data_IF_673955603213
#
_entry.id   IF_673955603213
#
_cell.length_a   1.000
_cell.length_b   1.000
_cell.length_c   1.000
_cell.angle_alpha   90.00
_cell.angle_beta   90.00
_cell.angle_gamma   90.00
#
_symmetry.space_group_name_H-M   'P 1'
#
loop_
_entity.id
_entity.type
_entity.pdbx_description
1 polymer ?
#
# COMPACT_ATOMS: atom_id res chain seq x y z
N UNK A 1 -18.71 15.70 7.14
CA UNK A 1 -18.83 14.23 6.80
C UNK A 1 -20.24 13.92 6.49
N UNK A 2 -20.47 13.13 4.88
CA UNK A 2 -21.81 12.95 4.69
C UNK A 2 -22.71 11.80 5.61
N UNK A 3 -23.91 12.22 5.09
CA UNK A 3 -25.02 11.53 6.33
C UNK A 3 -25.25 9.98 5.29
N UNK A 4 -25.64 8.96 5.66
CA UNK A 4 -26.21 7.19 5.23
C UNK A 4 -26.62 8.07 3.78
N UNK A 5 -27.97 8.67 3.67
CA UNK A 5 -28.97 8.83 3.13
C UNK A 5 -27.95 9.36 1.41
N UNK A 6 -27.20 10.38 2.04
CA UNK A 6 -26.52 10.99 0.81
C UNK A 6 -25.40 10.18 0.60
N UNK A 7 -24.98 9.30 1.01
CA UNK A 7 -23.88 7.65 0.84
C UNK A 7 -24.98 6.83 -0.04
N UNK A 8 -26.36 6.75 0.30
CA UNK A 8 -27.32 6.16 -0.53
C UNK A 8 -27.69 6.59 -2.09
N UNK A 9 -27.75 8.55 -1.88
CA UNK A 9 -27.81 8.78 -3.24
C UNK A 9 -26.94 8.91 -4.23
N UNK A 10 -25.60 9.18 -3.40
CA UNK A 10 -24.27 8.78 -4.56
C UNK A 10 -23.99 7.29 -5.04
N UNK A 11 -24.52 6.21 -4.35
CA UNK A 11 -24.00 5.35 -4.94
C UNK A 11 -24.92 4.65 -5.97
N UNK A 12 -26.19 5.60 -6.33
CA UNK A 12 -26.55 4.98 -7.80
C UNK A 12 -26.45 5.65 -9.06
N UNK A 13 -25.22 6.58 -8.76
CA UNK A 13 -24.09 7.01 -10.19
C UNK A 13 -23.19 5.88 -10.21
N UNK A 14 -23.19 5.60 -11.32
CA UNK A 14 -22.42 4.16 -12.09
C UNK A 14 -20.63 4.21 -12.17
N UNK A 15 -20.32 5.67 -11.60
CA UNK A 15 -19.17 5.31 -11.66
C UNK A 15 -19.09 5.86 -9.97
N UNK A 16 -19.83 5.46 -8.89
CA UNK A 16 -19.47 5.58 -7.85
C UNK A 16 -18.96 4.45 -7.07
N UNK A 17 -18.37 4.06 -6.29
CA UNK A 17 -17.92 2.72 -5.31
C UNK A 17 -17.66 3.27 -4.16
N UNK A 18 -18.72 2.70 -3.20
CA UNK A 18 -18.50 2.44 -1.87
C UNK A 18 -17.47 2.03 -1.62
N UNK A 19 -16.35 2.54 -0.42
CA UNK A 19 -15.36 1.15 0.19
C UNK A 19 -15.48 1.14 1.62
N UNK A 20 -15.53 0.50 2.55
CA UNK A 20 -14.95 -0.01 3.77
C UNK A 20 -13.75 1.04 4.36
N UNK A 21 -13.53 1.22 5.47
CA UNK A 21 -12.55 2.00 5.98
C UNK A 21 -12.60 1.60 7.53
N UNK A 22 -12.68 0.80 7.98
CA UNK A 22 -12.75 -0.04 9.68
C UNK A 22 -14.07 1.00 10.14
N UNK A 23 -14.55 0.74 11.67
CA UNK A 23 -14.73 1.41 12.03
C UNK A 23 -14.64 1.99 12.80
N UNK A 24 -13.26 2.08 13.31
CA UNK A 24 -12.91 3.14 14.63
C UNK A 24 -12.08 4.52 13.66
N UNK A 25 -11.66 3.60 12.86
CA UNK A 25 -10.39 4.43 12.16
C UNK A 25 -9.23 4.48 12.98
N UNK A 26 -8.99 3.76 13.78
CA UNK A 26 -7.83 4.09 14.88
C UNK A 26 -6.37 2.82 14.06
N UNK A 27 -5.34 3.39 14.82
CA UNK A 27 -3.88 2.40 14.28
C UNK A 27 -4.26 1.11 14.91
N UNK A 28 -5.12 0.16 14.19
CA UNK A 28 -5.53 -1.11 14.09
C UNK A 28 -4.74 -2.26 14.04
N UNK A 29 -3.36 -1.47 13.65
CA UNK A 29 -2.29 -2.68 13.36
C UNK A 29 -1.56 -3.23 15.05
N UNK A 30 -1.62 -2.03 15.90
CA UNK A 30 -1.79 -1.89 17.22
C UNK A 30 -2.94 -2.81 18.42
N UNK A 31 -3.57 -3.01 17.80
CA UNK A 31 -4.35 -4.14 18.29
C UNK A 31 -4.33 -5.70 18.31
N UNK A 32 -4.60 -6.08 19.76
CA UNK A 32 -4.33 -7.62 18.97
C UNK A 32 -5.71 -7.87 18.29
N UNK A 33 -5.43 -9.22 17.59
CA UNK A 33 -6.03 -9.93 16.49
C UNK A 33 -7.67 -9.71 16.61
N UNK A 34 -7.91 -9.95 18.03
CA UNK A 34 -9.42 -9.89 18.17
C UNK A 34 -10.41 -8.74 18.46
N UNK A 35 -9.15 -7.71 18.64
CA UNK A 35 -10.18 -6.46 18.76
C UNK A 35 -10.29 -5.80 17.46
N UNK A 36 -8.93 -6.11 16.58
CA UNK A 36 -8.89 -6.31 15.42
C UNK A 36 -10.24 -6.42 13.91
N UNK A 37 -10.20 -7.96 14.69
CA UNK A 37 -11.66 -8.82 14.10
C UNK A 37 -12.63 -7.63 14.43
N UNK A 38 -12.94 -7.52 15.75
CA UNK A 38 -13.85 -7.04 16.27
C UNK A 38 -14.48 -5.84 15.63
N UNK A 39 -13.54 -4.75 14.95
CA UNK A 39 -13.73 -3.39 14.55
C UNK A 39 -14.48 -3.78 13.13
N UNK A 40 -13.24 -4.64 12.40
CA UNK A 40 -13.44 -4.91 11.26
C UNK A 40 -15.00 -5.54 10.95
N UNK A 41 -15.50 -6.17 11.69
CA UNK A 41 -16.95 -7.09 11.57
C UNK A 41 -17.88 -6.09 12.26
N UNK A 42 -17.99 -5.16 13.08
CA UNK A 42 -18.94 -4.30 13.08
C UNK A 42 -19.09 -3.12 12.12
N UNK A 43 -17.59 -2.60 11.34
CA UNK A 43 -17.93 -1.77 10.21
C UNK A 43 -18.92 -2.38 9.43
N UNK A 44 -18.73 -3.71 9.07
CA UNK A 44 -19.42 -4.55 7.82
C UNK A 44 -21.05 -4.69 8.29
N UNK A 45 -21.55 -5.03 9.51
CA UNK A 45 -22.49 -4.96 10.32
C UNK A 45 -22.93 -3.72 10.09
N UNK A 46 -22.77 -2.53 10.15
CA UNK A 46 -22.80 -1.54 10.23
C UNK A 46 -23.74 -0.89 8.19
N UNK A 47 -22.36 -1.78 7.27
CA UNK A 47 -22.71 -1.29 5.71
C UNK A 47 -23.83 -2.25 5.56
N UNK A 48 -23.96 -3.34 6.00
CA UNK A 48 -24.95 -4.38 5.93
C UNK A 48 -26.49 -3.49 6.52
N UNK A 49 -26.35 -3.14 7.71
CA UNK A 49 -28.02 -2.55 8.25
C UNK A 49 -28.33 -1.17 7.58
N UNK A 50 -27.17 -0.43 6.96
CA UNK A 50 -27.43 1.06 6.34
C UNK A 50 -27.58 0.96 4.97
N UNK A 51 -27.05 0.32 3.77
CA UNK A 51 -26.87 0.32 2.32
C UNK A 51 -27.46 -1.25 1.96
N UNK A 52 -27.36 -2.09 2.85
CA UNK A 52 -27.85 -3.63 2.27
C UNK A 52 -26.48 -4.63 1.94
N UNK A 53 -25.21 -4.45 1.51
CA UNK A 53 -24.52 -5.00 1.68
C UNK A 53 -23.05 -4.72 2.17
N UNK A 54 -22.38 -5.71 2.35
CA UNK A 54 -20.87 -5.35 2.68
C UNK A 54 -19.64 -4.73 1.07
N UNK A 55 -19.32 -3.77 0.72
CA UNK A 55 -18.38 -3.43 0.03
C UNK A 55 -17.08 -4.36 -0.61
N UNK A 56 -16.99 -3.98 -1.76
CA UNK A 56 -16.14 -5.22 -2.42
C UNK A 56 -14.85 -3.87 -2.14
N UNK A 57 -14.37 -3.16 -1.88
CA UNK A 57 -13.45 -2.63 -1.34
C UNK A 57 -13.43 -2.58 0.21
N UNK A 58 -11.96 -2.03 0.37
CA UNK A 58 -11.17 -1.88 1.53
C UNK A 58 -10.24 -0.88 2.01
N UNK A 59 -10.07 0.08 2.84
CA UNK A 59 -9.11 1.06 2.42
C UNK A 59 -8.53 1.06 4.03
N UNK A 60 -6.67 0.23 4.64
CA UNK A 60 -6.49 0.34 5.51
C UNK A 60 -6.63 1.06 5.93
N UNK A 61 -6.86 1.85 7.39
CA UNK A 61 -6.34 3.08 7.93
C UNK A 61 -5.07 3.31 8.09
N UNK A 62 -4.45 4.75 7.55
CA UNK A 62 -2.96 5.20 7.49
C UNK A 62 -2.22 4.25 6.98
N UNK A 63 -3.37 3.12 5.80
CA UNK A 63 -2.27 2.02 5.20
C UNK A 63 -1.51 1.00 5.67
N UNK A 64 -1.93 0.41 7.49
CA UNK A 64 -0.83 0.18 7.91
C UNK A 64 -1.50 -0.79 8.08
N UNK A 65 -1.39 -2.20 8.35
CA UNK A 65 -1.51 -3.84 8.41
C UNK A 65 -0.32 -4.79 8.45
N UNK A 66 -0.30 -5.66 8.87
CA UNK A 66 0.21 -6.81 9.31
C UNK A 66 -0.61 -7.82 8.50
N UNK A 67 0.54 -8.62 8.29
CA UNK A 67 -0.24 -9.89 7.16
C UNK A 67 -1.14 -10.75 7.98
N UNK A 68 -0.86 -11.20 9.00
CA UNK A 68 -2.80 -11.53 9.55
C UNK A 68 -3.56 -11.12 9.74
N UNK A 69 -3.06 -9.60 9.36
CA UNK A 69 -4.90 -8.88 9.37
C UNK A 69 -4.98 -9.17 7.94
N UNK A 70 -4.03 -8.99 6.87
CA UNK A 70 -4.23 -8.79 5.83
C UNK A 70 -4.97 -10.07 5.26
N UNK A 71 -4.42 -11.34 5.96
CA UNK A 71 -5.45 -12.85 5.72
C UNK A 71 -6.49 -12.56 6.00
N UNK A 72 -7.12 -11.89 7.19
CA UNK A 72 -8.53 -11.67 7.72
C UNK A 72 -9.27 -10.81 6.73
N UNK A 73 -8.66 -9.80 6.43
CA UNK A 73 -9.54 -9.21 5.24
C UNK A 73 -9.85 -9.50 3.96
N UNK A 74 -9.26 -10.53 3.55
CA UNK A 74 -8.96 -11.26 2.14
C UNK A 74 -10.09 -12.14 2.30
N UNK A 75 -10.71 -12.37 3.36
CA UNK A 75 -11.96 -13.23 3.40
C UNK A 75 -13.10 -12.53 3.74
N UNK A 76 -13.05 -11.12 3.85
CA UNK A 76 -14.17 -10.10 3.77
C UNK A 76 -14.47 -9.20 2.62
N UNK A 77 -13.31 -8.70 1.79
CA UNK A 77 -13.14 -7.78 1.10
C UNK A 77 -12.20 -8.21 -0.46
N UNK A 78 -13.14 -8.22 -1.47
CA UNK A 78 -12.06 -8.23 -2.82
C UNK A 78 -10.84 -7.97 -2.97
N UNK A 79 -11.06 -5.83 -2.98
CA UNK A 79 -9.63 -5.41 -2.61
C UNK A 79 -9.35 -4.62 -1.91
N UNK A 80 -7.82 -4.55 -1.38
CA UNK A 80 -7.81 -3.30 -0.32
C UNK A 80 -6.42 -2.70 -0.76
N UNK A 81 -7.07 -1.20 -0.27
CA UNK A 81 -5.82 -0.46 -0.52
C UNK A 81 -5.00 -0.02 0.67
N UNK A 82 -3.85 0.09 0.55
CA UNK A 82 -2.87 1.00 1.74
C UNK A 82 -2.33 2.03 0.99
N UNK A 83 -0.93 2.89 1.66
CA UNK A 83 -0.72 3.98 1.34
C UNK A 83 0.33 4.20 0.76
N UNK A 84 0.91 2.92 0.49
CA UNK A 84 2.01 3.05 -0.03
C UNK A 84 2.41 3.61 -1.78
N UNK A 85 2.90 4.37 -2.33
CA UNK A 85 3.12 4.66 -3.85
C UNK A 85 3.35 4.02 -4.52
N UNK A 86 2.60 3.50 -5.73
CA UNK A 86 2.51 2.83 -6.92
C UNK A 86 1.40 2.69 -7.53
N UNK A 87 1.74 2.01 -8.77
CA UNK A 87 0.66 1.95 -9.99
C UNK A 87 -0.10 0.46 -9.78
N UNK A 88 -1.17 0.45 -9.51
CA UNK A 88 -2.10 -0.84 -9.64
C UNK A 88 -1.24 -2.00 -10.66
N UNK A 89 -1.05 -3.06 -10.87
CA UNK A 89 -0.91 -4.23 -11.42
C UNK A 89 -1.77 -5.55 -10.93
N UNK A 90 -2.88 -5.83 -11.99
CA UNK A 90 -3.48 -6.47 -12.23
C UNK A 90 -3.04 -8.28 -11.49
N UNK A 91 -1.99 -8.47 -11.64
CA UNK A 91 -1.09 -9.48 -11.34
C UNK A 91 -0.22 -9.40 -10.28
N UNK A 92 -0.70 -8.24 -9.39
CA UNK A 92 -0.48 -8.39 -8.03
C UNK A 92 -1.28 -8.79 -6.94
N UNK A 93 -1.25 -8.87 -5.37
CA UNK A 93 -1.69 -9.06 -4.87
C UNK A 93 -2.70 -7.97 -4.62
N UNK A 94 -4.33 -7.81 -4.45
CA UNK A 94 -5.28 -7.41 -4.56
C UNK A 94 -6.09 -7.00 -3.05
N UNK A 95 -5.42 -7.38 -1.89
CA UNK A 95 -5.15 -7.06 -0.89
C UNK A 95 -4.03 -6.14 -0.44
N UNK A 96 -3.39 -5.43 -1.50
CA UNK A 96 -2.41 -4.56 -0.94
C UNK A 96 -2.02 -3.51 -2.23
N UNK A 97 -3.50 -3.15 -2.52
CA UNK A 97 -3.13 -2.20 -3.56
C UNK A 97 -2.87 -0.49 -3.19
N UNK A 98 -2.15 -0.35 -4.33
CA UNK A 98 -1.04 0.86 -3.75
C UNK A 98 -2.16 2.20 -4.58
N UNK A 99 -1.55 3.44 -4.08
CA UNK A 99 -1.97 4.72 -4.22
C UNK A 99 -1.14 5.58 -4.58
N UNK A 100 -1.08 6.96 -5.23
CA UNK A 100 -0.71 7.96 -5.20
C UNK A 100 -1.73 8.71 -4.47
N UNK A 101 -0.91 9.95 -3.48
CA UNK A 101 -1.96 11.15 -2.70
C UNK A 101 -2.09 12.06 -4.02
N UNK A 102 -3.69 12.37 -4.44
CA UNK A 102 -3.88 13.49 -4.73
C UNK A 102 -4.38 14.68 -3.60
N UNK A 103 -3.63 15.91 -3.57
CA UNK A 103 -4.36 16.28 -2.45
C UNK A 103 -3.80 17.83 -2.93
N UNK A 104 -4.21 19.07 -2.08
CA UNK A 104 -3.23 20.24 -2.31
C UNK A 104 -2.14 20.42 -1.99
N UNK A 105 -0.98 20.15 -1.62
CA UNK A 105 -0.06 19.42 -1.75
C UNK A 105 1.28 18.89 -3.28
N UNK A 106 0.41 17.62 -3.05
CA UNK A 106 0.50 16.80 -4.50
C UNK A 106 -0.55 16.52 -5.93
N UNK A 107 -1.41 17.31 -5.82
CA UNK A 107 -2.56 17.72 -6.74
C UNK A 107 -2.49 18.62 -7.96
N UNK A 108 -1.30 18.77 -8.16
CA UNK A 108 -0.57 20.07 -9.63
C UNK A 108 -0.61 19.17 -10.68
N UNK A 109 -1.36 19.98 -11.82
CA UNK A 109 -2.19 19.29 -12.63
C UNK A 109 -0.39 18.33 -13.82
N UNK A 110 0.37 19.20 -13.64
CA UNK A 110 1.84 17.80 -14.55
C UNK A 110 1.74 17.21 -13.50
N UNK A 111 2.51 17.02 -12.25
CA UNK A 111 2.23 15.91 -11.23
C UNK A 111 1.26 15.03 -11.52
N UNK A 112 -0.28 14.89 -11.78
CA UNK A 112 -1.50 14.23 -12.32
C UNK A 112 -1.33 13.85 -13.27
N UNK A 113 -0.83 14.10 -14.46
CA UNK A 113 -0.44 13.93 -15.82
C UNK A 113 0.76 13.20 -16.44
N UNK A 114 1.76 12.85 -14.90
CA UNK A 114 2.72 12.18 -15.27
C UNK A 114 2.53 10.89 -14.61
N UNK A 115 1.99 11.17 -13.30
CA UNK A 115 1.07 9.64 -12.58
C UNK A 115 0.14 8.84 -13.53
N UNK A 116 -0.99 9.30 -14.06
CA UNK A 116 -1.51 8.99 -14.79
C UNK A 116 -1.27 7.94 -16.23
N UNK A 117 0.50 8.48 -16.39
CA UNK A 117 1.32 7.70 -17.32
C UNK A 117 1.79 6.73 -16.73
N UNK A 118 2.15 6.49 -15.17
CA UNK A 118 3.08 5.47 -14.90
C UNK A 118 2.49 4.09 -15.54
N UNK A 119 3.44 3.08 -15.31
CA UNK A 119 3.36 2.08 -15.73
C UNK A 119 3.90 1.28 -14.24
N UNK A 120 2.98 0.01 -14.15
CA UNK A 120 3.97 -0.76 -13.36
C UNK A 120 5.42 -1.12 -13.54
N UNK A 121 6.16 -1.24 -12.42
CA UNK A 121 7.25 -1.92 -12.77
C UNK A 121 7.10 -3.47 -11.75
N UNK A 122 6.67 -4.32 -12.92
CA UNK A 122 6.58 -5.49 -12.60
C UNK A 122 7.56 -6.33 -12.11
N UNK A 123 6.97 -7.47 -10.67
CA UNK A 123 7.53 -7.92 -9.95
C UNK A 123 7.52 -9.09 -9.56
N UNK A 124 8.06 -10.25 -9.26
CA UNK A 124 7.71 -11.30 -8.84
C UNK A 124 6.81 -11.68 -7.64
N UNK A 125 8.22 -11.22 -6.57
CA UNK A 125 8.01 -11.41 -5.11
C UNK A 125 8.53 -9.77 -4.67
N UNK A 126 7.98 -9.54 -3.45
CA UNK A 126 8.69 -8.88 -2.94
C UNK A 126 8.69 -9.67 -0.98
N UNK A 127 10.15 -9.38 -0.41
CA UNK A 127 10.18 -9.69 1.23
C UNK A 127 10.82 -8.69 1.75
N UNK A 128 10.30 -8.50 3.24
CA UNK A 128 9.74 -9.42 3.43
C UNK A 128 8.35 -8.74 3.00
N UNK A 129 7.07 -10.87 3.20
CA UNK A 129 5.99 -10.45 3.13
C UNK A 129 5.15 -9.62 3.86
N UNK A 130 5.14 -9.79 5.11
CA UNK A 130 4.94 -8.95 6.48
C UNK A 130 5.31 -7.67 6.51
N UNK A 131 4.54 -6.76 6.34
CA UNK A 131 4.71 -5.08 6.19
C UNK A 131 4.91 -4.41 7.71
N UNK A 132 4.91 -5.58 8.64
CA UNK A 132 4.51 -4.67 10.39
C UNK A 132 6.08 -5.41 10.76
N UNK A 133 7.41 -5.04 10.58
CA UNK A 133 8.84 -4.33 11.54
C UNK A 133 8.62 -4.44 12.81
N UNK A 134 9.19 -5.32 13.52
CA UNK A 134 9.92 -5.28 14.99
C UNK A 134 10.76 -4.26 15.08
N UNK A 135 11.11 -4.19 16.18
CA UNK A 135 12.69 -3.15 16.88
C UNK A 135 14.05 -4.21 16.33
N UNK A 136 13.62 -5.60 16.54
CA UNK A 136 14.73 -6.58 15.92
C UNK A 136 15.12 -6.57 14.61
N UNK A 137 14.12 -6.44 14.08
CA UNK A 137 14.15 -6.05 12.52
C UNK A 137 14.04 -5.55 11.48
N UNK A 138 14.10 -4.00 12.10
CA UNK A 138 14.31 -2.63 11.99
C UNK A 138 15.49 -2.25 11.69
N UNK A 139 16.45 -2.13 10.68
CA UNK A 139 15.56 -2.53 9.08
C UNK A 139 15.74 -3.21 8.65
N UNK A 140 14.52 -3.36 7.69
CA UNK A 140 14.03 -5.28 7.19
C UNK A 140 15.12 -5.05 6.08
N UNK A 141 15.58 -6.71 5.52
CA UNK A 141 16.01 -6.84 4.32
C UNK A 141 15.22 -7.06 3.27
N UNK A 142 15.48 -6.38 2.65
CA UNK A 142 14.60 -6.34 1.68
C UNK A 142 14.45 -6.69 0.64
N UNK A 143 13.88 -7.55 -0.48
CA UNK A 143 14.24 -8.34 -1.87
C UNK A 143 13.35 -7.94 -2.73
N UNK A 144 13.42 -7.78 -4.09
CA UNK A 144 12.53 -7.75 -4.61
C UNK A 144 12.93 -8.40 -5.96
N UNK A 145 12.52 -9.96 -6.23
CA UNK A 145 12.59 -10.80 -7.55
C UNK A 145 11.87 -10.46 -8.61
N UNK A 146 12.18 -10.50 -9.46
CA UNK A 146 11.57 -9.93 -11.17
C UNK A 146 11.17 -11.12 -12.15
N UNK A 147 10.76 -10.89 -12.63
CA UNK A 147 10.60 -11.78 -13.84
C UNK A 147 11.58 -11.81 -15.08
N UNK A 148 11.97 -12.71 -15.82
CA UNK A 148 12.76 -12.92 -16.53
C UNK A 148 12.58 -12.01 -17.54
N UNK A 149 11.68 -11.84 -18.41
CA UNK A 149 12.06 -10.89 -19.42
C UNK A 149 11.83 -9.38 -19.66
N UNK A 150 11.89 -8.89 -18.54
CA UNK A 150 11.76 -7.42 -17.99
C UNK A 150 12.85 -6.52 -17.90
N UNK A 151 12.82 -5.56 -18.49
CA UNK A 151 12.74 -4.18 -18.52
C UNK A 151 14.44 -4.15 -18.50
N UNK A 152 15.01 -2.98 -18.38
CA UNK A 152 16.53 -2.39 -18.30
C UNK A 152 16.35 -2.31 -16.35
N UNK A 153 16.32 -3.29 -15.67
CA UNK A 153 16.50 -3.19 -14.44
C UNK A 153 17.80 -2.41 -13.75
N UNK A 154 18.78 -2.29 -14.73
CA UNK A 154 20.05 -1.50 -14.77
C UNK A 154 19.77 0.07 -14.73
N UNK A 155 18.57 0.55 -14.80
CA UNK A 155 18.28 1.76 -14.59
C UNK A 155 17.14 2.11 -13.29
N UNK A 156 16.89 0.77 -12.26
CA UNK A 156 16.51 0.87 -11.59
C UNK A 156 17.28 1.91 -10.48
N UNK A 157 15.98 2.55 -9.59
CA UNK A 157 16.73 3.76 -8.87
C UNK A 157 15.43 3.37 -7.59
N UNK A 158 15.92 3.27 -6.49
CA UNK A 158 15.40 3.19 -4.95
C UNK A 158 15.69 4.43 -4.18
N UNK A 159 14.51 5.10 -3.45
CA UNK A 159 14.66 5.95 -2.36
C UNK A 159 13.62 5.46 -1.30
N UNK A 160 14.84 5.34 0.05
CA UNK A 160 13.64 5.51 1.52
C UNK A 160 13.79 6.49 2.08
N UNK A 161 13.04 6.67 3.51
CA UNK A 161 12.81 7.44 4.11
C UNK A 161 13.47 7.08 5.54
N UNK A 162 14.49 5.85 5.83
CA UNK A 162 15.16 6.58 6.78
C UNK A 162 15.24 7.48 7.36
N UNK A 163 15.91 7.10 9.02
CA UNK A 163 16.02 8.66 9.34
C UNK A 163 15.26 9.84 8.93
N UNK A 164 14.41 9.64 8.75
CA UNK A 164 13.20 10.34 8.70
C UNK A 164 13.29 11.01 7.70
N UNK A 165 14.09 11.33 6.58
CA UNK A 165 15.16 12.12 5.36
C UNK A 165 14.56 11.33 4.07
N UNK A 166 14.47 11.51 2.75
CA UNK A 166 14.11 10.75 2.03
C UNK A 166 15.82 10.75 1.04
N UNK A 167 16.14 9.70 1.50
CA UNK A 167 17.24 9.64 0.55
C UNK A 167 17.75 8.52 -0.80
N UNK A 168 18.44 8.46 -1.39
CA UNK A 168 18.86 7.58 -2.42
C UNK A 168 19.51 5.98 -1.67
N UNK A 169 18.68 4.82 -1.50
CA UNK A 169 18.94 3.31 -1.34
C UNK A 169 19.84 3.06 -2.10
N UNK A 170 20.87 2.42 -1.12
CA UNK A 170 22.08 1.36 -1.69
C UNK A 170 21.20 0.19 -2.31
N UNK A 171 21.41 -0.35 -3.35
CA UNK A 171 20.74 -1.60 -4.27
C UNK A 171 21.66 -2.05 -4.95
N UNK A 172 21.60 -3.10 -5.05
CA UNK A 172 22.68 -4.15 -5.93
C UNK A 172 21.76 -5.12 -6.46
N UNK A 173 21.51 -5.58 -7.75
CA UNK A 173 20.84 -5.93 -8.48
C UNK A 173 21.73 -7.28 -9.01
N UNK A 174 21.43 -8.70 -8.94
CA UNK A 174 22.05 -9.99 -8.85
C UNK A 174 20.70 -10.87 -9.40
N UNK A 175 21.39 -11.38 -10.38
CA UNK A 175 20.13 -12.81 -11.03
C UNK A 175 18.87 -12.16 -10.86
N UNK A 176 18.34 -10.86 -11.15
CA UNK A 176 17.31 -10.41 -11.15
C UNK A 176 16.25 -10.69 -10.00
N UNK A 177 17.61 -10.43 -8.77
CA UNK A 177 16.76 -10.07 -7.56
C UNK A 177 17.22 -9.34 -6.75
N UNK A 178 17.26 -7.82 -6.91
CA UNK A 178 16.81 -6.45 -6.21
C UNK A 178 17.48 -6.72 -4.95
N UNK A 179 18.59 -6.29 -4.13
CA UNK A 179 18.61 -5.60 -3.16
C UNK A 179 18.65 -4.77 -2.29
N UNK A 180 17.34 -4.09 -1.45
CA UNK A 180 17.81 -2.58 -0.90
C UNK A 180 18.26 -2.65 0.11
N UNK A 181 19.59 -2.20 0.74
CA UNK A 181 19.96 -1.84 1.60
C UNK A 181 19.72 -0.53 2.18
N UNK A 182 19.30 -0.64 3.83
CA UNK A 182 19.25 0.71 4.52
C UNK A 182 20.52 1.27 5.33
N UNK A 183 20.31 2.42 5.18
CA UNK A 183 21.66 2.93 6.07
C UNK A 183 21.64 2.87 7.44
N UNK A 184 20.06 3.42 7.67
CA UNK A 184 19.81 3.61 9.14
C UNK A 184 18.46 2.59 9.79
N UNK A 185 17.91 2.61 10.60
CA UNK A 185 16.45 1.90 11.06
C UNK A 185 15.35 3.18 10.43
N UNK A 186 14.67 2.98 10.65
CA UNK A 186 12.94 3.68 9.96
C UNK A 186 12.95 4.49 11.63
N UNK A 187 12.91 5.44 12.08
CA UNK A 187 12.55 6.13 13.09
C UNK A 187 11.37 6.69 13.32
N UNK A 188 10.52 6.82 12.18
CA UNK A 188 9.66 7.09 11.92
C UNK A 188 8.20 5.88 12.51
N UNK A 189 7.23 6.07 12.40
CA UNK A 189 6.07 5.01 12.24
C UNK A 189 5.65 3.89 11.32
N UNK A 190 6.59 4.75 10.27
CA UNK A 190 6.05 4.47 8.69
C UNK A 190 7.39 4.62 8.09
N UNK A 191 8.28 3.84 7.69
CA UNK A 191 9.23 3.05 6.96
C UNK A 191 8.81 2.72 5.47
N UNK A 192 9.13 4.21 4.58
CA UNK A 192 8.98 3.47 2.93
C UNK A 192 10.16 3.87 2.37
N UNK A 193 9.63 3.03 0.82
CA UNK A 193 10.65 2.37 -0.31
C UNK A 193 10.09 3.06 -1.94
N UNK A 194 10.29 3.49 -2.07
CA UNK A 194 10.22 3.85 -3.84
C UNK A 194 11.20 3.18 -4.73
N UNK A 195 10.87 2.74 -5.64
CA UNK A 195 11.74 2.19 -6.37
C UNK A 195 10.49 2.44 -7.89
N UNK A 196 11.59 3.16 -8.87
CA UNK A 196 11.62 3.54 -10.63
C UNK A 196 12.11 3.16 -11.26
N UNK A 197 11.58 2.85 -12.71
CA UNK A 197 13.09 3.19 -13.70
C UNK A 197 12.61 3.86 -14.76
N UNK A 198 13.00 4.12 -16.10
CA UNK A 198 12.76 4.90 -17.21
C UNK A 198 13.02 3.99 -18.54
N UNK A 199 12.24 3.17 -18.69
CA UNK A 199 12.13 2.08 -20.25
C UNK A 199 12.14 2.70 -21.46
N UNK A 200 11.86 2.06 -22.63
CA UNK A 200 11.43 2.72 -23.78
C UNK A 200 9.78 2.83 -23.81
N UNK A 201 8.90 2.24 -23.29
CA UNK A 201 7.52 2.02 -22.76
C UNK A 201 7.03 3.76 -21.68
N UNK A 202 8.01 3.95 -20.90
CA UNK A 202 7.89 4.91 -20.27
C UNK A 202 8.27 4.85 -18.87
N UNK A 203 7.87 5.46 -17.59
CA UNK A 203 8.40 4.99 -16.40
C UNK A 203 7.45 4.14 -15.58
N UNK A 204 7.82 3.40 -14.74
CA UNK A 204 8.02 2.36 -14.21
C UNK A 204 7.30 2.44 -12.57
N UNK A 205 6.77 2.13 -11.54
CA UNK A 205 7.10 2.00 -10.44
C UNK A 205 6.37 1.73 -9.44
N UNK A 206 7.09 1.15 -8.55
CA UNK A 206 6.56 0.60 -7.42
C UNK A 206 6.92 0.63 -5.66
N UNK A 207 5.77 0.96 -4.87
CA UNK A 207 6.19 1.28 -3.35
C UNK A 207 6.15 0.05 -2.69
N UNK A 208 7.01 0.92 -1.20
CA UNK A 208 6.60 -0.26 -0.26
C UNK A 208 6.09 0.35 1.03
N UNK A 209 5.10 0.12 1.92
CA UNK A 209 5.20 0.75 3.22
C UNK A 209 5.23 0.08 4.29
N UNK A 210 6.53 -0.20 4.97
CA UNK A 210 6.57 -0.82 6.67
C UNK A 210 6.02 0.05 7.28
N UNK A 211 5.33 -0.81 8.52
CA UNK A 211 4.75 -0.31 10.03
C UNK A 211 5.64 -0.46 11.04
N UNK A 212 6.55 0.20 11.74
CA UNK A 212 7.10 -0.07 12.60
C UNK A 212 6.34 -0.42 13.71
N UNK A 213 6.76 -1.15 14.71
CA UNK A 213 5.97 -1.69 15.83
C UNK A 213 6.39 -0.71 17.00
N UNK A 214 5.10 0.21 17.34
CA UNK A 214 5.12 1.00 18.36
C UNK A 214 5.53 0.46 19.85
N UNK A 215 6.34 0.50 20.59
CA UNK A 215 6.69 0.36 22.35
C UNK A 215 5.54 0.44 23.05
#
# INVERSE_FOLDING_TARGET
>A
YMTWDQIKEIEKEDFVFIGNHSHSHDYLVNYNFEKFKKDIDQSIKIFEEKIGYNPLFFSYPFGEYSLEQKNYISNKFTYAFGQHSGVIDFNKDKLELPRFPINEKYGDLKRFEFLVKLLPLQYKKIEPEDKLITRMNNPPKVFVEFFNEQQNLKRINCFSNEGNEWDKSEIKLENKKLIIKFRDKFLSRRGRVNCSLNDVDGWRWFGIQFVVEKN
#
